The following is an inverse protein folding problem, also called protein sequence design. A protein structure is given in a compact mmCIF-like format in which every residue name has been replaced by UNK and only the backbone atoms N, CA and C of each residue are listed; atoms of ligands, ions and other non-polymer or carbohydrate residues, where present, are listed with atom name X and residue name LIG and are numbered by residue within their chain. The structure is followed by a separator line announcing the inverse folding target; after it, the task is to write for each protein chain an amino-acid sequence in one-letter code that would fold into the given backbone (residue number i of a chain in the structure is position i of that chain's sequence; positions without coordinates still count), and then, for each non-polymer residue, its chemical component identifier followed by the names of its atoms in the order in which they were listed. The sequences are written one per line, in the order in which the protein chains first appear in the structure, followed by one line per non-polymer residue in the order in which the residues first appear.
data_IF_159634939294
#
_entry.id   IF_159634939294
#
_cell.length_a   1.000
_cell.length_b   1.000
_cell.length_c   1.000
_cell.angle_alpha   90.00
_cell.angle_beta   90.00
_cell.angle_gamma   90.00
#
_symmetry.space_group_name_H-M   'P 1'
#
loop_
_entity.id
_entity.type
_entity.pdbx_description
1 polymer ?
#
# COMPACT_ATOMS: atom_id res chain seq x y z
N UNK A 1 3.14 -15.86 1.09
CA UNK A 1 2.59 -15.04 0.30
C UNK A 1 3.25 -14.15 -0.95
N UNK A 2 3.57 -13.86 -2.41
CA UNK A 2 3.84 -13.15 -3.22
C UNK A 2 3.10 -11.94 -2.99
N UNK A 3 4.05 -10.84 -2.80
CA UNK A 3 3.50 -9.24 -2.75
C UNK A 3 4.01 -8.54 -3.98
N UNK A 4 3.30 -8.17 -4.84
CA UNK A 4 3.88 -6.98 -5.41
C UNK A 4 3.24 -5.58 -4.94
N UNK A 5 3.91 -4.62 -4.97
CA UNK A 5 3.81 -3.15 -4.56
C UNK A 5 3.86 -2.11 -5.26
N UNK A 6 3.10 -1.24 -6.21
CA UNK A 6 3.12 -0.63 -6.92
C UNK A 6 2.82 1.30 -6.71
N UNK A 7 4.00 1.45 -6.60
CA UNK A 7 4.22 3.15 -6.15
C UNK A 7 5.05 3.06 -4.70
N UNK A 8 6.55 3.21 -5.05
CA UNK A 8 7.28 3.00 -3.80
C UNK A 8 7.38 4.55 -3.38
N UNK A 9 6.28 5.51 -3.34
CA UNK A 9 5.99 6.86 -2.50
C UNK A 9 6.27 6.29 -0.63
N UNK A 10 6.20 7.89 0.15
CA UNK A 10 6.45 7.43 1.04
C UNK A 10 5.29 6.32 1.92
N UNK A 11 4.20 6.32 1.26
CA UNK A 11 3.40 5.11 2.15
C UNK A 11 3.65 3.95 2.06
N UNK A 12 4.09 3.42 0.06
CA UNK A 12 4.26 2.32 -0.36
C UNK A 12 5.68 1.92 0.31
N UNK A 13 6.84 3.03 0.28
CA UNK A 13 7.72 2.64 0.69
C UNK A 13 8.29 2.53 2.22
N UNK A 14 7.25 2.48 3.66
CA UNK A 14 7.16 2.30 3.93
C UNK A 14 6.73 1.21 4.34
N UNK A 15 5.07 0.64 3.89
CA UNK A 15 4.66 -0.20 3.80
C UNK A 15 5.80 -2.00 3.65
N UNK A 16 6.29 -1.46 1.95
CA UNK A 16 7.35 -2.58 1.39
C UNK A 16 8.45 -2.70 2.71
N UNK A 17 9.36 -1.82 2.91
CA UNK A 17 10.42 -1.75 3.90
C UNK A 17 10.19 -2.60 5.21
N UNK A 18 8.59 -2.19 5.84
CA UNK A 18 8.44 -3.05 6.75
C UNK A 18 8.22 -4.66 6.43
N UNK A 19 7.43 -4.68 5.70
CA UNK A 19 7.25 -6.13 5.21
C UNK A 19 8.03 -6.71 5.15
N UNK A 20 9.14 -6.44 4.06
CA UNK A 20 11.06 -7.30 3.81
C UNK A 20 11.48 -7.02 5.06
N UNK A 21 11.65 -6.60 6.12
CA UNK A 21 12.09 -6.43 7.11
C UNK A 21 11.58 -8.03 8.29
N UNK A 22 10.47 -8.32 7.67
CA UNK A 22 9.76 -9.32 8.70
C UNK A 22 9.84 -10.18 7.53
N UNK A 23 10.35 -10.37 6.64
CA UNK A 23 10.56 -11.83 5.90
C UNK A 23 9.88 -11.91 4.43
N UNK A 24 8.98 -11.19 4.51
CA UNK A 24 7.52 -11.44 3.49
C UNK A 24 8.11 -10.94 1.90
N UNK A 25 7.86 -11.61 1.29
CA UNK A 25 8.55 -11.58 -0.26
C UNK A 25 7.74 -10.69 -1.28
N UNK A 26 8.31 -9.56 -1.36
CA UNK A 26 7.76 -8.47 -1.77
C UNK A 26 8.63 -7.59 -3.06
N UNK A 27 8.31 -7.45 -4.05
CA UNK A 27 8.79 -6.85 -5.20
C UNK A 27 7.74 -5.40 -5.58
N UNK A 28 8.52 -4.51 -6.18
CA UNK A 28 8.68 -3.48 -6.29
C UNK A 28 8.32 -2.72 -7.61
N UNK A 29 6.97 -2.26 -7.73
CA UNK A 29 6.99 -1.20 -9.30
C UNK A 29 7.29 0.22 -9.16
N UNK A 30 8.03 0.82 -9.94
CA UNK A 30 8.25 1.87 -9.41
C UNK A 30 8.82 2.95 -10.86
N UNK A 31 7.57 3.31 -11.51
CA UNK A 31 7.86 4.32 -12.62
C UNK A 31 8.91 4.98 -13.05
N UNK A 32 9.50 5.84 -11.85
CA UNK A 32 9.88 6.99 -12.28
C UNK A 32 11.36 6.11 -12.18
N UNK A 33 12.14 6.57 -13.38
CA UNK A 33 13.33 5.49 -13.47
C UNK A 33 14.67 5.83 -12.76
N UNK A 34 15.27 7.34 -11.99
CA UNK A 34 16.31 7.44 -11.32
C UNK A 34 15.68 7.21 -9.92
N UNK A 35 14.15 7.17 -9.67
CA UNK A 35 13.95 6.18 -7.98
C UNK A 35 13.88 5.13 -8.08
N UNK A 36 13.23 4.14 -9.17
CA UNK A 36 13.94 2.93 -9.71
C UNK A 36 14.92 2.45 -9.16
N UNK A 37 16.26 3.12 -10.11
CA UNK A 37 17.20 3.09 -10.18
C UNK A 37 17.63 3.49 -8.61
N UNK A 38 17.70 4.43 -7.69
CA UNK A 38 17.87 4.22 -6.02
C UNK A 38 17.42 2.77 -5.57
N UNK A 39 16.15 2.70 -5.55
CA UNK A 39 15.67 1.66 -4.83
C UNK A 39 16.52 0.58 -5.33
N UNK A 40 17.00 0.05 -6.89
CA UNK A 40 17.53 -1.41 -6.64
C UNK A 40 19.00 -0.40 -5.87
N UNK A 41 19.30 0.07 -5.85
CA UNK A 41 21.23 0.16 -6.07
C UNK A 41 21.29 0.48 -4.01
N UNK A 42 20.77 1.27 -3.61
CA UNK A 42 20.26 1.63 -2.07
C UNK A 42 19.57 0.84 -1.18
N UNK A 43 18.98 0.79 -1.57
CA UNK A 43 17.28 0.33 -1.16
C UNK A 43 16.06 1.67 -0.90
N UNK A 44 15.55 0.90 0.36
CA UNK A 44 14.87 2.20 0.76
C UNK A 44 14.66 2.59 2.08
N UNK A 45 15.28 3.73 2.86
CA UNK A 45 15.70 4.05 4.16
C UNK A 45 14.97 4.25 5.06
N UNK A 46 13.98 3.36 6.04
CA UNK A 46 13.49 3.99 6.77
C UNK A 46 13.94 5.27 8.40
N UNK A 47 13.45 6.06 8.69
CA UNK A 47 13.72 7.11 9.53
C UNK A 47 12.43 7.74 10.24
N UNK A 48 12.56 7.59 11.52
CA UNK A 48 11.31 8.36 12.69
C UNK A 48 10.92 7.21 13.57
N UNK A 49 9.12 7.50 13.55
CA UNK A 49 8.82 6.99 14.56
C UNK A 49 8.14 5.15 14.61
N UNK A 50 8.83 4.85 13.37
CA UNK A 50 8.92 2.90 13.28
C UNK A 50 10.52 2.56 13.01
N UNK A 51 11.42 3.69 13.72
CA UNK A 51 12.74 3.03 14.02
C UNK A 51 13.81 3.79 12.94
N UNK A 52 14.53 2.77 12.71
CA UNK A 52 15.69 3.05 11.29
C UNK A 52 15.90 1.67 10.92
N UNK A 53 15.26 1.55 9.77
CA UNK A 53 15.51 0.30 8.70
C UNK A 53 16.12 0.37 7.09
N UNK A 54 16.89 -0.55 6.51
CA UNK A 54 17.27 -0.04 4.79
C UNK A 54 17.01 -1.74 4.38
N UNK A 55 16.13 -1.54 3.39
CA UNK A 55 15.90 -2.57 2.77
C UNK A 55 15.97 -2.84 1.30
N UNK A 56 16.43 -3.57 0.71
CA UNK A 56 16.48 -3.86 -0.49
C UNK A 56 15.30 -4.87 -1.53
N UNK A 57 15.30 -4.54 -2.85
CA UNK A 57 14.10 -4.88 -3.28
C UNK A 57 14.91 -5.12 -4.96
N UNK A 58 13.82 -5.82 -5.35
CA UNK A 58 13.52 -6.29 -7.12
C UNK A 58 12.38 -5.01 -7.40
N UNK A 59 13.13 -4.72 -7.95
CA UNK A 59 12.01 -3.31 -9.11
C UNK A 59 12.13 -3.36 -10.33
N UNK A 60 10.94 -3.33 -10.58
CA UNK A 60 10.41 -3.09 -12.26
C UNK A 60 9.87 -1.15 -12.59
N UNK A 61 9.73 -0.79 -13.41
CA UNK A 61 9.50 -0.25 -14.13
C UNK A 61 8.21 -0.27 -14.85
N UNK A 62 7.91 -1.00 -15.20
CA UNK A 62 6.61 -1.37 -15.48
C UNK A 62 5.98 -2.75 -15.09
N UNK A 63 4.96 -2.76 -15.23
CA UNK A 63 4.37 -4.30 -14.95
C UNK A 63 4.76 -5.30 -16.36
N UNK A 64 4.63 -4.73 -17.73
CA UNK A 64 5.09 -5.89 -18.62
C UNK A 64 6.19 -6.32 -18.43
N UNK A 65 7.28 -5.86 -17.07
CA UNK A 65 8.80 -6.60 -16.96
C UNK A 65 8.32 -7.79 -16.01
N UNK A 66 6.82 -7.73 -15.82
CA UNK A 66 6.77 -9.21 -14.58
C UNK A 66 6.42 -10.76 -14.95
N UNK A 67 7.05 -11.58 -14.47
CA UNK A 67 7.26 -12.54 -14.92
C UNK A 67 6.21 -13.96 -14.14
N UNK A 68 6.10 -12.95 -13.42
CA UNK A 68 5.62 -13.94 -12.16
C UNK A 68 3.97 -13.53 -11.65
N UNK A 69 2.97 -14.65 -11.24
CA UNK A 69 1.63 -13.95 -10.29
C UNK A 69 2.06 -14.31 -9.16
N UNK A 70 1.38 -13.24 -8.91
CA UNK A 70 1.30 -12.38 -7.21
C UNK A 70 -0.25 -13.30 -6.72
N UNK A 71 0.22 -12.94 -5.43
CA UNK A 71 -1.43 -13.21 -4.42
C UNK A 71 -1.64 -11.95 -4.09
N UNK A 72 -1.02 -11.28 -3.75
CA UNK A 72 -1.47 -9.60 -3.73
C UNK A 72 -0.74 -8.47 -4.60
N UNK A 73 -1.40 -7.54 -5.13
CA UNK A 73 -1.28 -6.31 -5.66
C UNK A 73 -1.26 -5.24 -4.52
N UNK A 74 -0.60 -4.87 -3.79
CA UNK A 74 -0.97 -3.26 -3.08
C UNK A 74 -0.33 -2.26 -4.23
N UNK A 75 -1.47 -1.09 -3.85
CA UNK A 75 -1.17 -0.47 -4.81
C UNK A 75 -1.37 0.77 -4.34
N UNK A 76 -0.15 1.96 -3.78
CA UNK A 76 0.13 3.26 -3.21
C UNK A 76 0.69 4.24 -4.15
N UNK A 77 0.39 4.08 -5.52
CA UNK A 77 0.10 5.56 -6.10
C UNK A 77 -0.63 6.63 -5.49
N UNK A 78 -0.38 7.89 -6.48
CA UNK A 78 -1.86 8.73 -6.56
C UNK A 78 -2.89 8.52 -6.80
N UNK A 79 -4.30 9.05 -6.71
CA UNK A 79 -5.47 8.78 -6.90
C UNK A 79 -5.98 8.30 -8.05
N UNK A 80 -5.53 9.33 -9.12
CA UNK A 80 -5.48 9.37 -10.82
C UNK A 80 -4.97 8.13 -11.16
N UNK A 81 -3.78 7.25 -10.95
CA UNK A 81 -3.21 6.39 -11.60
C UNK A 81 -3.80 4.97 -11.18
N UNK A 82 -4.75 4.69 -10.13
CA UNK A 82 -5.74 3.66 -9.31
C UNK A 82 -5.93 2.78 -10.61
N UNK A 83 -7.06 3.60 -11.15
CA UNK A 83 -7.96 2.35 -12.17
C UNK A 83 -6.90 1.60 -13.60
N UNK A 84 -5.83 2.69 -14.13
CA UNK A 84 -5.45 2.23 -15.47
C UNK A 84 -3.97 1.35 -14.77
N UNK A 85 -3.67 1.39 -13.21
CA UNK A 85 -2.35 0.33 -12.79
C UNK A 85 -3.44 -0.70 -12.06
N UNK A 86 -4.48 -0.62 -11.32
CA UNK A 86 -5.01 -1.87 -11.08
C UNK A 86 -5.75 -2.63 -12.39
N UNK A 87 -5.76 -2.16 -13.85
CA UNK A 87 -6.35 -3.06 -15.11
C UNK A 87 -4.59 -3.57 -15.70
N UNK A 88 -3.34 -3.30 -15.87
CA UNK A 88 -2.17 -3.22 -15.92
C UNK A 88 -2.02 -4.48 -15.20
N UNK A 89 -2.15 -4.64 -14.18
CA UNK A 89 -1.75 -5.32 -13.18
C UNK A 89 -2.92 -7.10 -13.11
N UNK A 90 -4.22 -6.78 -13.57
CA UNK A 90 -4.88 -7.87 -13.79
C UNK A 90 -4.38 -9.11 -14.11
N UNK A 91 -3.52 -9.26 -14.74
CA UNK A 91 -2.97 -10.66 -16.05
C UNK A 91 -1.60 -11.15 -14.65
N UNK A 92 -1.26 -10.12 -14.12
CA UNK A 92 -0.06 -10.54 -12.65
C UNK A 92 -0.84 -10.70 -11.48
N UNK A 93 -1.98 -10.87 -11.58
CA UNK A 93 -2.67 -11.47 -10.00
C UNK A 93 -3.45 -12.78 -9.93
N UNK A 94 -3.16 -13.67 -9.50
CA UNK A 94 -3.94 -14.86 -9.16
C UNK A 94 -5.35 -14.70 -9.25
N UNK A 95 -5.91 -15.24 -9.81
CA UNK A 95 -7.79 -15.54 -9.77
C UNK A 95 -8.21 -15.40 -8.60
N UNK A 96 -7.49 -15.91 -7.81
CA UNK A 96 -8.24 -15.39 -6.15
C UNK A 96 -6.99 -14.61 -5.42
N UNK A 97 -6.70 -13.86 -6.19
CA UNK A 97 -5.87 -12.54 -5.51
C UNK A 97 -6.48 -11.69 -5.21
N UNK A 98 -5.98 -10.58 -4.20
CA UNK A 98 -6.11 -9.56 -3.30
C UNK A 98 -5.68 -8.47 -4.35
N UNK A 99 -6.57 -7.33 -4.92
CA UNK A 99 -5.98 -6.12 -5.23
C UNK A 99 -6.49 -4.95 -3.47
N UNK A 100 -5.39 -4.87 -3.02
CA UNK A 100 -5.13 -3.11 -2.08
C UNK A 100 -5.26 -2.24 -2.59
N UNK A 101 -5.95 -1.13 -2.19
CA UNK A 101 -5.95 -0.01 -2.02
C UNK A 101 -5.03 0.56 -0.95
N UNK A 102 -4.01 1.30 -0.73
CA UNK A 102 -3.46 2.03 0.40
C UNK A 102 -3.51 3.46 -0.33
N UNK A 103 -4.15 4.04 -0.81
CA UNK A 103 -4.39 5.38 -1.65
C UNK A 103 -5.51 6.00 -0.09
N UNK A 104 -5.06 7.45 0.26
CA UNK A 104 -5.53 8.37 0.68
C UNK A 104 -7.07 8.50 0.31
N UNK A 105 -8.24 8.94 0.81
CA UNK A 105 -9.78 8.89 0.35
C UNK A 105 -10.54 7.57 0.10
N UNK A 106 -11.37 7.72 -0.68
CA UNK A 106 -12.43 6.73 -0.89
C UNK A 106 -11.90 6.28 -2.39
N UNK A 107 -10.85 5.12 -2.41
CA UNK A 107 -10.28 4.57 -3.35
C UNK A 107 -10.97 3.04 -3.79
N UNK A 108 -12.11 2.55 -2.83
CA UNK A 108 -12.22 1.26 -2.87
C UNK A 108 -13.34 0.87 -3.99
N UNK A 109 -13.90 1.97 -4.32
CA UNK A 109 -15.18 1.62 -5.37
C UNK A 109 -14.98 1.74 -6.95
N UNK A 110 -13.38 2.29 -7.56
CA UNK A 110 -12.45 2.82 -8.55
C UNK A 110 -11.99 1.28 -8.31
N UNK A 111 -11.51 0.76 -7.73
CA UNK A 111 -10.73 -0.52 -7.35
C UNK A 111 -11.58 -1.30 -8.14
N UNK A 112 -12.86 -1.77 -7.23
CA UNK A 112 -13.74 -2.48 -7.13
C UNK A 112 -14.37 -2.84 -8.79
N UNK A 113 -14.56 -1.37 -9.61
CA UNK A 113 -15.22 -1.26 -10.77
C UNK A 113 -14.20 -2.13 -11.78
N UNK A 114 -12.53 -2.06 -11.37
CA UNK A 114 -11.83 -2.51 -12.18
C UNK A 114 -11.75 -4.07 -11.98
N UNK A 115 -11.38 -4.63 -11.33
CA UNK A 115 -11.25 -5.80 -10.47
C UNK A 115 -12.23 -6.66 -9.71
N UNK A 116 -13.21 -6.34 -9.51
CA UNK A 116 -14.43 -6.74 -8.93
C UNK A 116 -14.32 -6.76 -7.41
N UNK A 117 -15.55 -6.74 -6.99
CA UNK A 117 -16.01 -6.57 -5.67
C UNK A 117 -14.70 -7.34 -4.69
N UNK A 118 -14.85 -9.09 -5.45
CA UNK A 118 -14.37 -10.41 -4.60
C UNK A 118 -13.09 -10.11 -4.29
N UNK A 119 -12.16 -9.21 -5.45
CA UNK A 119 -10.79 -9.50 -5.23
C UNK A 119 -10.27 -7.86 -4.99
N UNK A 120 -11.55 -6.95 -4.69
CA UNK A 120 -11.03 -5.73 -4.14
C UNK A 120 -11.44 -5.73 -2.76
N UNK A 121 -9.97 -5.23 -2.21
CA UNK A 121 -9.37 -4.69 -0.53
C UNK A 121 -8.93 -3.13 -1.15
N UNK A 122 -9.84 -2.50 0.56
CA UNK A 122 -8.87 -0.97 0.99
C UNK A 122 -8.07 -1.70 2.49
N UNK A 123 -7.37 -0.58 2.95
CA UNK A 123 -6.58 -0.36 3.88
C UNK A 123 -6.50 1.23 4.28
N UNK A 124 -7.34 1.71 5.75
CA UNK A 124 -7.34 2.60 6.42
C UNK A 124 -5.72 2.61 6.73
N UNK A 125 -5.00 3.83 6.73
CA UNK A 125 -3.89 3.96 7.46
C UNK A 125 -3.80 4.56 8.20
N UNK A 126 -3.35 4.39 9.10
CA UNK A 126 -2.96 5.26 10.39
C UNK A 126 -1.93 5.73 10.83
N UNK A 127 -0.55 6.25 9.47
CA UNK A 127 0.64 5.99 10.12
C UNK A 127 0.59 7.62 9.13
N UNK A 128 1.51 8.69 9.41
CA UNK A 128 1.88 9.56 8.80
C UNK A 128 3.46 9.00 8.13
N UNK A 129 3.80 9.55 6.90
CA UNK A 129 5.18 9.48 5.88
C UNK A 129 5.45 10.60 5.45
N UNK A 130 6.59 10.69 5.22
CA UNK A 130 7.25 12.10 4.48
C UNK A 130 8.44 11.33 3.37
N UNK A 131 8.10 11.50 1.99
CA UNK A 131 9.57 11.25 1.61
C UNK A 131 10.95 12.49 1.62
N UNK A 132 11.93 12.02 1.52
CA UNK A 132 12.69 13.13 2.03
C UNK A 132 13.63 13.21 0.47
N UNK A 133 13.94 14.83 0.38
CA UNK A 133 14.84 15.20 -1.11
C UNK A 133 15.36 13.96 -1.56
N UNK A 134 16.64 13.11 -0.67
CA UNK A 134 17.05 12.20 -1.02
C UNK A 134 16.36 10.77 -1.75
N UNK A 135 15.11 10.44 -1.46
CA UNK A 135 14.45 9.37 -1.66
C UNK A 135 13.99 8.27 -0.71
N UNK A 136 14.51 9.27 0.51
CA UNK A 136 14.62 8.28 2.01
C UNK A 136 13.17 8.35 2.23
N UNK A 137 12.50 7.95 3.34
CA UNK A 137 11.34 8.17 3.84
C UNK A 137 11.29 8.28 6.03
N UNK A 138 11.14 9.65 5.77
CA UNK A 138 10.59 9.97 7.01
C UNK A 138 9.14 9.30 8.03
N UNK A 139 8.86 8.50 8.71
CA UNK A 139 7.76 8.02 9.28
C UNK A 139 7.61 9.21 10.48
N UNK A 140 6.78 9.83 10.27
CA UNK A 140 5.99 10.44 10.84
C UNK A 140 5.57 10.82 12.56
N UNK A 141 4.45 9.66 12.22
CA UNK A 141 3.52 9.26 13.39
C UNK A 141 3.14 7.43 13.57
N UNK A 142 3.00 6.77 13.90
CA UNK A 142 2.11 5.34 14.24
C UNK A 142 0.99 5.53 14.65
N UNK A 143 0.10 4.13 14.00
CA UNK A 143 -1.01 4.09 14.87
C UNK A 143 -1.17 2.43 14.37
N UNK A 144 -2.57 2.82 13.75
CA UNK A 144 -3.29 1.04 14.01
C UNK A 144 -3.83 1.26 12.07
N UNK A 145 -3.67 0.02 11.73
CA UNK A 145 -4.40 -0.78 10.13
C UNK A 145 -5.73 -1.39 10.25
N UNK A 146 -6.11 -1.00 9.79
CA UNK A 146 -7.38 -1.43 9.18
C UNK A 146 -7.72 -1.80 7.46
N UNK A 147 -7.89 -3.23 7.10
CA UNK A 147 -8.12 -3.82 6.15
C UNK A 147 -9.21 -4.50 6.34
N UNK A 148 -9.57 -4.52 4.72
CA UNK A 148 -11.10 -5.17 4.80
C UNK A 148 -11.13 -5.46 3.18
N UNK A 149 -11.68 -6.45 2.84
CA UNK A 149 -12.67 -6.84 1.31
C UNK A 149 -13.49 -5.64 1.12
N UNK A 150 -13.90 -5.33 0.34
CA UNK A 150 -14.92 -4.48 -0.42
C UNK A 150 -16.50 -4.77 -0.30
N UNK A 151 -16.54 -6.00 -0.24
CA UNK A 151 -17.79 -6.89 -0.22
C UNK A 151 -18.05 -7.36 0.80
N UNK A 152 -17.20 -7.15 2.05
CA UNK A 152 -17.36 -7.10 3.58
C UNK A 152 -17.26 -8.37 3.85
N UNK A 153 -16.54 -9.37 3.07
CA UNK A 153 -16.27 -10.90 3.50
C UNK A 153 -14.59 -10.86 4.17
N UNK A 154 -14.46 -11.37 5.51
CA UNK A 154 -13.40 -12.13 6.27
C UNK A 154 -13.10 -13.76 6.05
N UNK A 155 -12.62 -13.40 4.84
CA UNK A 155 -11.98 -14.86 4.42
C UNK A 155 -10.50 -14.94 5.21
N UNK A 156 -10.26 -16.78 5.10
CA UNK A 156 -8.60 -16.82 5.09
C UNK A 156 -7.48 -16.26 4.11
N UNK A 157 -8.15 -15.44 3.28
CA UNK A 157 -6.84 -14.32 2.85
C UNK A 157 -6.47 -13.09 2.99
N UNK A 158 -7.77 -12.00 3.69
CA UNK A 158 -8.03 -11.38 3.76
C UNK A 158 -7.28 -11.34 5.37
N UNK A 159 -7.86 -12.46 6.22
CA UNK A 159 -7.08 -12.40 7.81
C UNK A 159 -5.71 -13.21 7.73
N UNK A 160 -5.25 -13.77 6.87
CA UNK A 160 -3.52 -14.13 6.51
C UNK A 160 -3.19 -12.66 6.19
N UNK A 161 -3.78 -11.55 5.24
CA UNK A 161 -2.71 -10.40 4.89
C UNK A 161 -2.78 -9.57 6.20
N UNK A 162 -4.05 -9.80 7.37
CA UNK A 162 -3.97 -9.03 8.07
C UNK A 162 -2.64 -9.05 9.52
N UNK A 163 -2.59 -10.23 8.95
CA UNK A 163 -0.96 -11.30 9.61
C UNK A 163 0.61 -10.38 9.09
N UNK A 164 0.08 -10.70 7.88
CA UNK A 164 1.26 -9.81 7.35
C UNK A 164 0.94 -8.08 7.59
N UNK A 165 0.50 -7.89 7.43
CA UNK A 165 0.17 -5.98 7.77
C UNK A 165 0.81 -5.65 9.50
N UNK A 166 0.36 -6.52 10.26
CA UNK A 166 0.88 -6.56 12.12
C UNK A 166 2.64 -6.49 11.45
N UNK A 167 3.73 -6.97 10.84
CA UNK A 167 4.76 -6.12 10.65
C UNK A 167 4.83 -5.22 10.15
N UNK A 168 4.01 -4.17 10.19
CA UNK A 168 3.83 -2.59 9.72
C UNK A 168 3.37 -1.95 10.86
N UNK A 169 2.00 -2.75 11.26
CA UNK A 169 1.54 -1.59 12.45
C UNK A 169 0.67 -2.44 12.98
N UNK A 170 -0.24 -2.35 14.47
CA UNK A 170 -1.40 -2.94 14.86
C UNK A 170 -2.39 -3.13 13.29
N UNK A 171 -3.07 -4.50 13.21
CA UNK A 171 -3.82 -4.42 12.14
C UNK A 171 -4.99 -5.36 12.51
N UNK A 172 -5.87 -4.31 12.11
CA UNK A 172 -7.20 -5.22 12.66
C UNK A 172 -8.10 -5.76 11.09
N UNK A 173 -8.43 -6.43 10.63
CA UNK A 173 -9.63 -6.80 9.82
C UNK A 173 -10.84 -6.42 9.91
N UNK A 174 -11.47 -5.59 8.97
CA UNK A 174 -12.87 -5.61 9.25
C UNK A 174 -13.63 -6.13 8.07
N UNK A 175 -14.96 -5.84 8.77
CA UNK A 175 -16.05 -6.06 7.57
C UNK A 175 -16.61 -5.42 6.45
N UNK A 176 -16.43 -4.15 7.13
CA UNK A 176 -16.70 -2.56 6.41
C UNK A 176 -15.71 -1.49 6.24
N UNK A 177 -15.02 -1.81 5.48
CA UNK A 177 -13.43 -0.65 5.38
C UNK A 177 -13.76 0.47 5.05
N UNK A 178 -14.92 0.55 4.20
CA UNK A 178 -15.94 1.92 3.83
C UNK A 178 -15.90 2.88 4.81
N UNK A 179 -16.88 2.06 5.98
CA UNK A 179 -16.98 2.87 7.46
C UNK A 179 -15.94 3.63 7.78
N UNK A 180 -14.76 2.63 7.29
CA UNK A 180 -13.06 3.69 7.79
C UNK A 180 -12.66 4.38 7.38
N UNK A 181 -12.67 4.00 5.94
CA UNK A 181 -12.14 5.11 5.27
C UNK A 181 -13.00 6.81 5.22
N UNK A 182 -14.21 6.36 5.31
CA UNK A 182 -14.95 7.96 5.19
C UNK A 182 -14.90 7.92 6.59
N UNK A 183 -14.80 7.56 8.04
CA UNK A 183 -14.34 8.11 9.46
C UNK A 183 -13.18 9.03 9.03
N UNK A 184 -12.09 8.68 8.60
CA UNK A 184 -10.26 9.12 8.33
C UNK A 184 -11.02 10.11 6.99
N UNK A 185 -11.61 10.09 6.67
CA UNK A 185 -11.83 11.32 5.75
C UNK A 185 -12.37 12.53 5.99
N UNK A 186 -12.98 12.22 7.22
CA UNK A 186 -14.19 13.36 7.90
C UNK A 186 -12.90 13.95 8.70
N UNK A 187 -12.13 13.21 9.73
CA UNK A 187 -11.27 13.81 10.27
C UNK A 187 -10.49 14.16 9.64
N UNK A 188 -9.63 13.42 8.52
CA UNK A 188 -8.63 14.56 7.68
C UNK A 188 -9.41 16.01 7.50
N UNK A 189 -10.47 16.07 6.34
CA UNK A 189 -10.66 17.25 6.24
C UNK A 189 -10.83 17.91 7.36
N UNK A 190 -11.36 18.10 8.63
CA UNK A 190 -11.39 18.93 9.61
C UNK A 190 -9.82 19.43 9.78
N UNK A 191 -9.33 18.17 10.23
CA UNK A 191 -7.68 18.96 10.81
C UNK A 191 -6.82 19.55 9.36
N UNK A 192 -7.23 19.05 8.19
CA UNK A 192 -6.20 20.07 7.11
C UNK A 192 -6.77 21.25 6.89
N UNK A 193 -8.11 21.30 7.04
CA UNK A 193 -8.56 22.79 6.83
C UNK A 193 -8.54 23.76 7.78
N UNK A 194 -8.67 23.45 9.15
CA UNK A 194 -8.06 24.04 10.32
C UNK A 194 -6.35 23.97 10.23
N UNK A 195 -5.25 23.77 10.15
CA UNK A 195 -4.07 23.78 10.14
C UNK A 195 -3.59 24.69 8.91
N UNK A 196 -4.65 24.58 7.70
CA UNK A 196 -4.65 25.76 6.59
C UNK A 196 -4.67 27.35 7.06
N UNK A 197 -5.23 27.52 8.06
CA UNK A 197 -6.07 28.83 8.99
C UNK A 197 -5.13 29.04 9.67
N UNK A 198 -3.98 28.49 10.27
CA UNK A 198 -3.61 28.59 11.63
C UNK A 198 -1.86 28.51 11.26
#
# INVERSE_FOLDING_TARGET
MKIILVGAGSIGGTTATMLREKGHDIEIIEAYHERAEKIRNEGITLTGALGNHTQKFTVYESPDELTSLYDVCIIATKYFALAPVAEKMLPHVKADGIFMSMQNGICTKILSDVVGEDKAAGCMIGFGATMLPNGDVNVTSGGELKIGRVNGKIDNKITALGEVYKALLPTKVVDNIDAQLYSKLIINSCINSIAALT
#
